data_IF_650083114819
#
_entry.id   IF_650083114819
#
_cell.length_a   1.000
_cell.length_b   1.000
_cell.length_c   1.000
_cell.angle_alpha   90.00
_cell.angle_beta   90.00
_cell.angle_gamma   90.00
#
_symmetry.space_group_name_H-M   'P 1'
#
loop_
_entity.id
_entity.type
_entity.pdbx_description
1 polymer ?
#
# COMPACT_ATOMS: atom_id res chain seq x y z
N UNK A 1 -0.98 -4.48 4.01
CA UNK A 1 -1.52 -3.60 3.47
C UNK A 1 -0.60 -2.64 4.07
N UNK A 2 -0.75 -1.53 2.60
CA UNK A 2 0.30 0.14 3.34
C UNK A 2 -0.34 1.01 3.46
N UNK A 3 -0.05 1.77 4.62
CA UNK A 3 -0.90 3.07 4.45
C UNK A 3 -0.13 4.16 4.40
N UNK A 4 -0.31 4.96 3.37
CA UNK A 4 0.72 6.03 3.18
C UNK A 4 -0.38 8.16 3.59
N UNK A 5 0.97 8.36 3.81
CA UNK A 5 0.37 9.87 4.13
C UNK A 5 1.68 10.96 5.04
N UNK A 6 1.13 12.16 5.09
CA UNK A 6 2.32 12.68 5.48
C UNK A 6 2.44 12.74 6.98
N UNK A 7 3.56 13.35 7.81
CA UNK A 7 3.55 13.16 9.43
C UNK A 7 2.19 13.72 9.74
N UNK A 8 1.77 13.09 10.66
CA UNK A 8 0.58 13.68 11.07
C UNK A 8 -1.17 13.09 10.87
N UNK A 9 -1.04 12.67 9.81
CA UNK A 9 -2.18 12.35 9.09
C UNK A 9 -2.99 11.23 9.93
N UNK A 10 -2.10 10.46 10.88
CA UNK A 10 -3.43 9.29 11.59
C UNK A 10 -2.63 7.52 10.87
N UNK A 11 -1.49 7.69 10.23
CA UNK A 11 -1.25 6.53 9.61
C UNK A 11 -1.06 5.05 11.28
N UNK A 12 -0.37 5.84 12.06
CA UNK A 12 -0.33 4.66 13.20
C UNK A 12 -1.51 4.86 14.07
N UNK A 13 -2.40 5.22 14.67
CA UNK A 13 -3.52 5.58 14.49
C UNK A 13 -4.24 4.38 13.66
N UNK A 14 -4.36 4.49 12.55
CA UNK A 14 -5.23 3.66 11.73
C UNK A 14 -4.19 2.69 11.69
N UNK A 15 -3.34 2.08 11.56
CA UNK A 15 -3.03 1.18 11.81
C UNK A 15 -3.20 0.44 13.42
N UNK A 16 -3.17 0.92 14.35
CA UNK A 16 -3.92 0.53 15.73
C UNK A 16 -5.06 0.23 15.54
N UNK A 17 -5.86 1.07 14.97
CA UNK A 17 -7.55 0.62 14.44
C UNK A 17 -7.68 -1.07 13.60
N UNK A 18 -6.47 -1.43 12.95
CA UNK A 18 -6.54 -2.71 12.19
C UNK A 18 -6.26 -3.84 13.13
N UNK A 19 -4.97 -3.55 14.20
CA UNK A 19 -4.77 -4.60 15.22
C UNK A 19 -5.80 -4.86 16.07
N UNK A 20 -6.35 -3.50 16.70
CA UNK A 20 -7.81 -3.95 17.10
C UNK A 20 -9.11 -4.86 16.51
N UNK A 21 -9.35 -4.14 15.17
CA UNK A 21 -10.32 -4.78 14.28
C UNK A 21 -9.91 -6.12 14.31
N UNK A 22 -8.52 -6.70 13.89
CA UNK A 22 -8.20 -7.61 13.61
C UNK A 22 -7.25 -8.76 13.96
N UNK A 23 -7.78 -9.52 15.04
CA UNK A 23 -6.71 -9.89 15.62
C UNK A 23 -5.28 -10.84 15.66
N UNK A 24 -5.16 -11.36 14.27
CA UNK A 24 -4.19 -11.74 13.26
C UNK A 24 -3.78 -10.94 12.94
N UNK A 25 -3.77 -10.04 12.78
CA UNK A 25 -3.26 -8.98 12.18
C UNK A 25 -1.41 -8.32 12.99
N UNK A 26 -0.74 -8.47 12.13
CA UNK A 26 0.37 -7.68 12.76
C UNK A 26 1.04 -6.43 12.16
N UNK A 27 1.94 -5.36 13.24
CA UNK A 27 2.66 -4.55 12.07
C UNK A 27 4.09 -5.09 11.60
N UNK A 28 4.53 -5.03 10.19
CA UNK A 28 5.34 -5.20 10.14
C UNK A 28 6.42 -4.00 9.95
N UNK A 29 6.05 -3.04 9.42
CA UNK A 29 6.78 -1.65 9.81
C UNK A 29 6.18 -0.61 9.95
N UNK A 30 6.74 0.56 11.02
CA UNK A 30 6.03 1.46 10.99
C UNK A 30 6.24 2.97 10.79
N UNK A 31 7.24 3.33 9.63
CA UNK A 31 7.48 3.88 9.25
C UNK A 31 8.12 3.58 7.72
N UNK A 32 9.63 3.19 7.41
CA UNK A 32 10.01 3.03 5.82
C UNK A 32 9.90 1.66 5.28
N UNK A 33 9.41 0.87 5.37
CA UNK A 33 8.87 -0.25 4.53
C UNK A 33 10.07 -0.83 3.24
N UNK A 34 10.92 -1.40 2.14
CA UNK A 34 11.05 -1.63 1.39
C UNK A 34 10.23 -2.16 0.47
N UNK A 35 9.30 -1.64 -0.74
CA UNK A 35 8.61 -2.33 -2.13
C UNK A 35 9.86 -3.28 -2.70
N UNK A 36 9.33 -4.36 -3.24
CA UNK A 36 10.48 -5.11 -4.25
C UNK A 36 9.19 -5.32 -5.22
N UNK A 37 9.56 -6.16 -6.60
CA UNK A 37 8.92 -7.03 -7.44
C UNK A 37 9.57 -7.98 -8.29
N UNK A 38 9.41 -8.93 -7.08
CA UNK A 38 10.18 -10.15 -7.79
C UNK A 38 9.52 -10.94 -8.14
N UNK A 39 9.40 -11.67 -9.13
CA UNK A 39 8.77 -12.77 -10.09
C UNK A 39 7.34 -12.44 -10.39
N UNK A 40 7.13 -11.15 -10.31
CA UNK A 40 5.68 -10.41 -10.74
C UNK A 40 4.93 -10.47 -9.87
N UNK A 41 5.39 -10.44 -8.47
CA UNK A 41 4.71 -9.99 -7.35
C UNK A 41 5.16 -9.24 -6.28
N UNK A 42 4.21 -8.21 -6.18
CA UNK A 42 5.04 -6.60 -5.36
C UNK A 42 4.79 -6.96 -3.98
N UNK A 43 5.60 -7.36 -3.03
CA UNK A 43 6.50 -7.44 -1.93
C UNK A 43 6.58 -6.40 -1.18
N UNK A 44 6.61 -6.55 0.24
CA UNK A 44 6.91 -5.24 1.32
C UNK A 44 7.91 -6.29 2.33
N UNK A 45 8.91 -5.83 2.54
CA UNK A 45 10.34 -5.61 3.38
C UNK A 45 9.97 -4.91 4.72
N UNK A 46 10.12 -5.37 5.97
CA UNK A 46 10.58 -5.10 6.96
C UNK A 46 11.67 -4.54 7.09
N UNK A 47 12.09 -3.51 7.86
CA UNK A 47 13.35 -2.81 7.48
C UNK A 47 13.56 -2.23 9.37
N UNK A 48 15.04 -2.05 9.29
CA UNK A 48 15.65 -1.55 10.51
C UNK A 48 15.05 -0.40 10.71
N UNK A 49 14.62 0.57 10.15
CA UNK A 49 14.11 1.85 10.08
C UNK A 49 12.46 1.40 11.20
N UNK A 50 12.11 1.98 12.25
CA UNK A 50 11.06 2.31 13.01
C UNK A 50 10.54 3.85 12.90
N UNK A 51 9.08 4.25 12.71
CA UNK A 51 9.03 5.89 13.44
C UNK A 51 8.39 5.71 15.17
N UNK A 52 7.54 5.79 15.29
CA UNK A 52 6.90 6.11 16.60
C UNK A 52 6.88 5.12 17.54
N UNK A 53 6.79 3.86 16.92
CA UNK A 53 6.59 2.26 17.21
C UNK A 53 7.68 1.20 17.41
N UNK A 54 8.68 0.94 18.24
CA UNK A 54 9.94 0.14 17.46
C UNK A 54 9.28 -1.17 17.10
N UNK A 55 9.40 -1.49 15.76
CA UNK A 55 8.96 -2.46 15.38
C UNK A 55 10.18 -3.10 13.69
N UNK A 56 10.80 -3.91 14.56
CA UNK A 56 11.92 -4.09 13.62
C UNK A 56 11.99 -5.79 12.87
N UNK A 57 11.26 -5.86 11.81
CA UNK A 57 10.95 -7.03 11.34
C UNK A 57 11.83 -7.70 10.32
N UNK A 58 12.60 -8.68 10.13
CA UNK A 58 13.08 -8.84 9.34
C UNK A 58 12.25 -10.43 8.43
N UNK A 59 10.76 -9.79 7.73
CA UNK A 59 10.06 -10.97 7.60
C UNK A 59 9.63 -9.91 6.08
N UNK A 60 9.06 -10.72 5.20
CA UNK A 60 8.62 -10.30 3.44
C UNK A 60 7.21 -10.42 3.84
N UNK A 61 6.17 -10.08 2.42
CA UNK A 61 5.06 -10.61 2.40
C UNK A 61 4.50 -9.59 1.16
N UNK A 62 3.48 -10.68 0.69
CA UNK A 62 2.60 -10.02 -0.65
C UNK A 62 1.71 -9.08 -0.16
N UNK A 63 1.70 -7.67 -1.05
CA UNK A 63 1.16 -6.52 -0.98
C UNK A 63 -0.53 -6.72 -1.40
N UNK A 64 -1.15 -6.38 -0.55
CA UNK A 64 -2.71 -6.85 -1.14
C UNK A 64 -3.08 -5.85 -1.40
N UNK A 65 -2.74 -4.47 -0.96
CA UNK A 65 -3.41 -3.26 -1.28
C UNK A 65 -2.28 -1.82 -0.50
N UNK A 66 -2.69 -0.92 -0.71
CA UNK A 66 -1.87 0.45 -0.65
C UNK A 66 -2.62 1.95 -0.43
N UNK A 67 -3.09 2.19 0.41
CA UNK A 67 -4.02 3.80 0.61
C UNK A 67 -3.29 4.79 1.41
N UNK A 68 -3.79 5.62 0.72
CA UNK A 68 -3.72 6.73 1.18
C UNK A 68 -4.58 7.64 1.59
N UNK A 69 -4.59 7.82 3.10
CA UNK A 69 -5.27 8.16 4.28
C UNK A 69 -5.43 9.90 4.18
N UNK A 70 -6.48 10.21 4.80
CA UNK A 70 -6.71 11.64 5.29
C UNK A 70 -7.67 11.70 5.93
N UNK A 71 -7.52 12.28 6.64
CA UNK A 71 -8.33 12.76 7.85
C UNK A 71 -9.81 13.43 7.68
N UNK A 72 -10.73 12.93 7.91
CA UNK A 72 -12.20 13.37 7.82
C UNK A 72 -12.96 13.27 8.48
N UNK A 73 -14.41 14.08 8.43
CA UNK A 73 -15.98 13.28 9.60
C UNK A 73 -16.20 12.43 9.35
N UNK A 74 -16.01 11.86 8.25
CA UNK A 74 -16.63 10.40 7.53
C UNK A 74 -15.85 9.63 7.17
N UNK A 75 -16.04 8.60 7.17
CA UNK A 75 -15.76 7.16 6.30
C UNK A 75 -16.16 7.03 5.41
N UNK A 76 -15.01 7.21 4.21
CA UNK A 76 -15.51 7.09 2.59
C UNK A 76 -13.68 6.21 1.97
N UNK A 77 -14.15 5.07 1.29
CA UNK A 77 -13.30 4.71 0.47
C UNK A 77 -13.07 5.10 -0.78
N UNK A 78 -12.26 5.78 -1.63
CA UNK A 78 -12.04 5.91 -3.45
C UNK A 78 -11.25 5.04 -3.65
N UNK A 79 -11.24 4.16 -4.59
CA UNK A 79 -10.58 3.20 -5.89
C UNK A 79 -9.65 4.42 -6.50
N UNK A 80 -8.49 4.04 -6.90
CA UNK A 80 -7.34 4.88 -7.20
C UNK A 80 -7.16 3.96 -8.37
N UNK A 81 -7.37 4.63 -10.08
CA UNK A 81 -6.50 4.06 -10.66
C UNK A 81 -5.61 4.89 -11.69
N UNK A 82 -4.46 3.73 -12.50
CA UNK A 82 -4.00 5.07 -13.51
C UNK A 82 -2.89 6.10 -12.79
N UNK A 83 -3.01 7.26 -13.61
CA UNK A 83 -2.31 8.63 -12.90
C UNK A 83 -2.27 9.34 -11.73
N UNK A 84 -4.10 8.64 -11.10
CA UNK A 84 -4.36 8.97 -9.81
C UNK A 84 -3.65 8.03 -9.13
N UNK A 85 -3.41 6.80 -9.17
CA UNK A 85 -2.62 6.23 -8.21
C UNK A 85 -1.19 5.97 -7.94
N UNK A 86 -0.80 6.37 -9.07
CA UNK A 86 0.56 6.58 -9.27
C UNK A 86 0.64 8.10 -8.52
N UNK A 87 -0.04 9.26 -8.17
CA UNK A 87 -0.35 10.57 -7.93
C UNK A 87 -0.08 10.07 -6.26
N UNK A 88 -0.48 9.22 -6.06
CA UNK A 88 -1.15 8.97 -4.33
C UNK A 88 0.14 7.86 -4.14
N UNK A 89 0.87 7.58 -4.80
CA UNK A 89 2.02 6.74 -4.18
C UNK A 89 3.43 7.70 -4.12
N UNK A 90 3.34 8.71 -5.23
CA UNK A 90 4.86 8.97 -5.72
C UNK A 90 5.23 9.88 -4.08
N UNK A 91 4.58 11.13 -3.22
CA UNK A 91 4.95 11.82 -2.90
C UNK A 91 5.38 11.21 -1.19
N UNK A 92 5.14 9.40 -0.87
CA UNK A 92 5.59 8.67 0.16
C UNK A 92 6.53 8.11 -0.45
N UNK A 93 6.93 7.96 -1.35
CA UNK A 93 8.59 7.49 -1.74
C UNK A 93 9.74 8.21 -1.52
N UNK A 94 10.59 7.50 -1.18
CA UNK A 94 12.25 8.22 -0.74
C UNK A 94 12.58 8.08 -2.16
N UNK A 95 13.36 9.20 -2.70
CA UNK A 95 13.64 9.73 -3.77
C UNK A 95 15.16 10.48 -3.85
N UNK A 96 15.66 9.87 -4.82
CA UNK A 96 16.57 11.32 -5.16
C UNK A 96 16.45 12.02 -6.18
N UNK A 97 16.01 12.66 -6.03
CA UNK A 97 15.66 14.16 -7.15
C UNK A 97 16.22 14.97 -7.98
N UNK A 98 17.29 14.77 -7.66
CA UNK A 98 18.68 15.57 -8.40
C UNK A 98 19.30 14.44 -9.42
N UNK A 99 18.94 13.43 -8.98
CA UNK A 99 19.16 12.43 -10.71
C UNK A 99 18.19 11.86 -11.15
N UNK A 100 18.13 12.20 -12.40
CA UNK A 100 16.28 11.99 -13.36
C UNK A 100 16.98 10.74 -13.25
N UNK A 101 17.80 9.72 -13.45
CA UNK A 101 17.38 8.26 -14.11
C UNK A 101 17.26 7.62 -13.10
N UNK A 102 17.41 7.93 -11.62
CA UNK A 102 16.72 7.30 -10.62
C UNK A 102 15.20 7.81 -10.18
N UNK A 103 15.08 8.91 -10.83
CA UNK A 103 13.75 9.50 -10.65
C UNK A 103 12.91 8.43 -11.87
N UNK A 104 13.44 8.13 -12.90
CA UNK A 104 12.87 7.56 -14.00
C UNK A 104 12.51 6.20 -13.52
N UNK A 105 13.68 5.47 -12.92
CA UNK A 105 13.26 4.11 -12.80
C UNK A 105 12.28 3.74 -11.75
N UNK A 106 12.30 5.19 -10.29
CA UNK A 106 11.48 4.82 -9.77
C UNK A 106 9.67 4.88 -10.06
N UNK A 107 9.91 5.79 -11.02
CA UNK A 107 8.67 6.28 -11.97
C UNK A 107 7.48 5.28 -12.51
N UNK A 108 9.03 4.23 -13.34
CA UNK A 108 8.56 2.84 -13.89
C UNK A 108 8.61 1.95 -12.86
N UNK A 109 8.88 1.60 -11.47
CA UNK A 109 8.73 0.82 -10.67
C UNK A 109 7.10 0.92 -10.25
N UNK A 110 7.08 2.18 -9.71
CA UNK A 110 5.47 2.57 -9.39
C UNK A 110 4.08 2.34 -10.15
N UNK A 111 4.54 2.77 -11.72
CA UNK A 111 3.84 2.43 -12.40
C UNK A 111 3.40 0.70 -12.33
N UNK A 112 4.14 0.02 -12.51
CA UNK A 112 4.00 -1.24 -12.54
C UNK A 112 3.55 -1.77 -11.39
N UNK A 113 4.04 -1.21 -9.86
CA UNK A 113 2.81 -1.33 -8.27
C UNK A 113 1.95 -1.05 -8.35
N UNK A 114 1.39 -0.14 -8.89
CA UNK A 114 -0.21 0.27 -9.69
C UNK A 114 -0.80 -0.71 -10.43
N UNK A 115 -0.41 -1.24 -11.36
CA UNK A 115 -0.70 -2.25 -12.25
C UNK A 115 -1.21 -3.48 -11.70
N UNK A 116 -0.62 -4.14 -10.58
CA UNK A 116 -0.32 -4.99 -9.52
C UNK A 116 -1.34 -5.02 -8.49
N UNK A 117 -1.34 -3.82 -7.75
CA UNK A 117 -1.78 -3.84 -6.40
C UNK A 117 -3.11 -2.88 -6.65
N UNK A 118 -3.80 -2.85 -5.85
CA UNK A 118 -4.79 -2.24 -5.68
C UNK A 118 -4.44 -1.19 -5.06
N UNK A 119 -4.87 0.16 -5.58
CA UNK A 119 -4.74 1.52 -4.66
C UNK A 119 -6.06 2.29 -4.06
N UNK A 120 -5.84 2.80 -3.01
CA UNK A 120 -7.01 3.57 -2.66
C UNK A 120 -6.71 4.85 -2.25
N UNK A 121 -8.09 6.08 -1.97
CA UNK A 121 -7.55 6.73 -0.94
C UNK A 121 -8.64 6.65 0.20
N UNK A 122 -8.22 6.57 1.49
CA UNK A 122 -9.88 6.47 2.54
C UNK A 122 -9.45 7.71 3.45
N UNK A 123 -10.71 8.64 3.39
CA UNK A 123 -11.05 9.63 3.99
C UNK A 123 -11.72 8.83 4.92
N UNK A 124 -11.38 9.56 6.43
CA UNK A 124 -11.51 8.60 8.01
C UNK A 124 -11.56 9.08 8.74
N UNK A 125 -12.20 8.42 9.95
CA UNK A 125 -12.27 9.14 11.27
C UNK A 125 -11.18 7.73 11.99
N UNK A 126 -10.75 8.40 13.16
CA UNK A 126 -9.89 7.09 13.79
C UNK A 126 -10.59 6.01 14.50
N UNK A 127 -11.30 5.49 13.60
CA UNK A 127 -11.90 3.93 14.15
C UNK A 127 -12.33 2.98 13.77
N UNK A 128 -13.13 2.10 14.20
CA UNK A 128 -12.50 0.96 14.00
C UNK A 128 -13.52 0.82 12.01
N UNK A 129 -14.23 1.00 12.23
CA UNK A 129 -15.39 1.16 11.30
C UNK A 129 -14.63 1.14 10.15
N UNK A 130 -13.55 2.59 9.70
CA UNK A 130 -12.60 2.92 9.19
C UNK A 130 -11.65 1.76 8.45
N UNK A 131 -11.15 0.49 9.30
CA UNK A 131 -10.57 -0.11 9.11
C UNK A 131 -11.36 -1.42 8.35
N UNK A 132 -12.31 -1.64 8.78
CA UNK A 132 -12.99 -2.46 8.57
C UNK A 132 -13.53 -2.12 6.89
N UNK A 133 -14.00 -1.17 6.34
CA UNK A 133 -14.38 -0.40 5.35
C UNK A 133 -13.16 -0.60 4.25
N UNK A 134 -11.98 -0.23 4.92
CA UNK A 134 -10.76 0.06 3.90
C UNK A 134 -10.24 -1.75 3.70
N UNK A 135 -10.48 -2.85 4.82
CA UNK A 135 -10.32 -4.11 4.37
C UNK A 135 -10.75 -4.60 3.41
N UNK A 136 -12.95 -3.94 3.96
CA UNK A 136 -13.20 -4.91 2.94
C UNK A 136 -13.49 -4.12 1.35
N UNK A 137 -13.42 -2.94 0.77
CA UNK A 137 -12.93 -2.02 0.09
C UNK A 137 -11.68 -3.05 -1.31
N UNK A 138 -10.57 -3.10 -0.03
CA UNK A 138 -9.45 -3.59 -0.77
C UNK A 138 -9.37 -5.03 -1.23
N UNK A 139 -10.30 -5.68 -0.34
CA UNK A 139 -9.98 -7.77 -0.50
C UNK A 139 -10.90 -7.91 -1.87
N UNK A 140 -12.47 -7.11 -1.94
CA UNK A 140 -13.14 -6.88 -2.88
C UNK A 140 -12.41 -7.23 -4.53
N UNK A 141 -11.42 -5.95 -4.40
CA UNK A 141 -10.31 -5.63 -5.76
C UNK A 141 -9.13 -6.65 -5.66
N UNK A 142 -8.55 -6.72 -4.69
CA UNK A 142 -7.67 -7.99 -4.90
C UNK A 142 -8.27 -9.56 -5.35
N UNK A 143 -9.04 -9.71 -5.12
CA UNK A 143 -10.11 -11.06 -5.45
C UNK A 143 -9.72 -10.78 -7.09
N UNK A 144 -10.68 -9.74 -7.67
CA UNK A 144 -11.27 -9.08 -9.10
C UNK A 144 -9.97 -9.24 -9.66
N UNK A 145 -8.13 -8.53 -9.34
CA UNK A 145 -7.23 -8.28 -9.81
C UNK A 145 -6.41 -9.71 -9.78
N UNK A 146 -6.56 -10.73 -8.95
CA UNK A 146 -6.34 -12.25 -9.39
C UNK A 146 -6.63 -12.81 -10.24
N UNK A 147 -8.40 -12.58 -10.74
CA UNK A 147 -9.26 -13.75 -11.25
C UNK A 147 -8.44 -12.95 -12.95
N UNK A 148 -8.65 -11.53 -12.81
CA UNK A 148 -8.05 -11.30 -14.07
C UNK A 148 -6.62 -11.84 -14.74
N UNK A 149 -5.29 -11.42 -13.34
CA UNK A 149 -4.62 -12.37 -13.75
C UNK A 149 -4.73 -13.72 -14.08
N UNK A 150 -4.77 -14.21 -13.41
CA UNK A 150 -5.15 -15.90 -13.30
C UNK A 150 -6.17 -16.73 -14.45
N UNK A 151 -6.74 -15.36 -15.80
CA UNK A 151 -7.89 -15.86 -16.47
C UNK A 151 -7.12 -15.15 -17.38
N UNK A 152 -5.48 -14.67 -17.38
CA UNK A 152 -5.03 -14.74 -18.71
C UNK A 152 -4.36 -15.93 -19.37
N UNK A 153 -4.63 -16.05 -20.66
CA UNK A 153 -3.39 -17.23 -20.89
C UNK A 153 -2.16 -17.27 -21.19
N UNK A 154 -1.26 -17.92 -20.65
CA UNK A 154 0.20 -17.97 -20.31
C UNK A 154 0.26 -17.57 -22.42
N UNK A 155 1.03 -16.67 -22.60
CA UNK A 155 1.40 -16.69 -23.74
C UNK A 155 2.58 -17.31 -24.16
N UNK A 156 2.04 -18.49 -24.69
CA UNK A 156 3.02 -19.37 -25.31
C UNK A 156 4.15 -18.73 -26.34
N UNK A 157 5.07 -19.05 -25.86
CA UNK A 157 6.59 -18.24 -27.06
C UNK A 157 6.90 -18.72 -27.99
N UNK A 158 6.54 -18.05 -28.33
CA UNK A 158 7.57 -18.18 -30.42
C UNK A 158 8.92 -17.94 -30.54
#
# INVERSE_FOLDING_TARGET
YLFLGKSGTGKSTHSRQWLEAFPDCRLLNDDNPVLRIEDGMVSVYGTPWSGKTPCYRNERRPVAGIVRLQQSGTNRFTPLEGPEAFAALLPSCSAIRQDIRLHDELCRILIRVTEQVPVGRLECLPDREAARLCFESLYVRDAKTREVRDGLPENGGL
#
